data_IF_355776450533
#
_entry.id   IF_355776450533
#
_cell.length_a   1.000
_cell.length_b   1.000
_cell.length_c   1.000
_cell.angle_alpha   90.00
_cell.angle_beta   90.00
_cell.angle_gamma   90.00
#
_symmetry.space_group_name_H-M   'P 1'
#
loop_
_entity.id
_entity.type
_entity.pdbx_description
1 polymer ?
#
# COMPACT_ATOMS: atom_id res chain seq x y z
N UNK A 1 -1.95 38.53 2.97
CA UNK A 1 -3.72 37.79 2.89
C UNK A 1 -4.21 37.28 1.92
N UNK A 2 -3.78 37.65 0.80
CA UNK A 2 -3.93 36.61 -0.63
C UNK A 2 -3.40 35.44 -0.97
N UNK A 3 -1.93 35.45 -0.07
CA UNK A 3 -0.89 34.45 -0.40
C UNK A 3 -1.07 33.43 0.56
N UNK A 4 -1.77 33.22 2.03
CA UNK A 4 -1.87 33.00 2.95
C UNK A 4 -2.87 31.49 2.55
N UNK A 5 -4.19 32.29 2.18
CA UNK A 5 -5.42 31.80 1.83
C UNK A 5 -5.44 30.41 0.87
N UNK A 6 -3.83 31.30 -0.52
CA UNK A 6 -3.88 30.32 -1.54
C UNK A 6 -3.46 28.97 -1.05
N UNK A 7 -2.17 29.36 0.15
CA UNK A 7 -1.54 28.08 0.27
C UNK A 7 -2.34 27.27 1.60
N UNK A 8 -3.19 27.58 2.38
CA UNK A 8 -4.39 27.25 3.03
C UNK A 8 -5.02 25.67 1.92
N UNK A 9 -5.82 26.99 0.74
CA UNK A 9 -6.62 26.16 -0.06
C UNK A 9 -5.47 25.09 -0.61
N UNK A 10 -4.43 25.22 -1.06
CA UNK A 10 -3.30 23.83 -1.66
C UNK A 10 -3.12 23.02 -0.83
N UNK A 11 -2.78 23.03 0.68
CA UNK A 11 -2.73 22.38 1.76
C UNK A 11 -4.02 21.24 1.79
N UNK A 12 -5.72 22.01 1.92
CA UNK A 12 -7.09 21.53 1.94
C UNK A 12 -6.92 20.25 0.97
N UNK A 13 -6.58 20.87 -0.29
CA UNK A 13 -6.65 19.99 -1.33
C UNK A 13 -5.97 19.07 -1.44
N UNK A 14 -4.73 18.95 -1.12
CA UNK A 14 -3.60 17.92 -0.61
C UNK A 14 -3.75 17.15 0.77
N UNK A 15 -4.60 17.69 1.01
CA UNK A 15 -5.58 16.31 2.41
C UNK A 15 -6.23 15.49 2.15
N UNK A 16 -7.31 16.14 1.18
CA UNK A 16 -8.59 15.54 0.74
C UNK A 16 -8.04 14.53 -0.33
N UNK A 17 -6.98 14.90 -1.12
CA UNK A 17 -6.53 13.94 -2.42
C UNK A 17 -6.09 12.38 -1.44
N UNK A 18 -4.84 12.91 -0.32
CA UNK A 18 -3.97 11.81 0.39
C UNK A 18 -5.16 10.99 1.30
N UNK A 19 -6.54 11.52 1.75
CA UNK A 19 -7.42 10.94 2.58
C UNK A 19 -8.59 9.70 1.62
N UNK A 20 -8.57 10.56 0.23
CA UNK A 20 -9.70 9.80 -0.83
C UNK A 20 -8.36 8.41 -1.09
N UNK A 21 -7.22 8.50 -1.28
CA UNK A 21 -6.65 6.92 -1.83
C UNK A 21 -6.32 6.22 -0.19
N UNK A 22 -6.15 6.75 1.07
CA UNK A 22 -6.58 5.49 2.16
C UNK A 22 -7.57 5.36 1.67
N UNK A 23 -9.22 6.04 1.82
CA UNK A 23 -10.67 5.17 1.42
C UNK A 23 -10.61 4.36 0.46
N UNK A 24 -9.74 4.91 -0.78
CA UNK A 24 -9.87 3.40 -1.88
C UNK A 24 -9.04 2.42 -1.44
N UNK A 25 -7.59 2.60 -0.90
CA UNK A 25 -7.45 1.42 -0.38
C UNK A 25 -8.05 0.27 0.92
N UNK A 26 -8.18 0.79 1.90
CA UNK A 26 -10.09 0.18 2.88
C UNK A 26 -10.56 -0.24 1.59
N UNK A 27 -11.73 0.12 1.07
CA UNK A 27 -12.54 -0.19 -0.16
C UNK A 27 -11.78 -1.43 -0.48
N UNK A 28 -10.91 -1.11 -1.34
CA UNK A 28 -10.28 -2.74 -2.03
C UNK A 28 -9.59 -3.68 -1.19
N UNK A 29 -8.75 -3.13 0.00
CA UNK A 29 -8.81 -4.26 0.89
C UNK A 29 -10.07 -5.02 1.55
N UNK A 30 -11.35 -3.97 1.96
CA UNK A 30 -12.82 -4.68 1.94
C UNK A 30 -13.14 -5.83 1.30
N UNK A 31 -13.05 -5.77 -0.17
CA UNK A 31 -13.70 -6.27 -1.18
C UNK A 31 -13.14 -7.61 -1.60
N UNK A 32 -11.65 -7.49 -1.07
CA UNK A 32 -10.77 -9.02 -1.48
C UNK A 32 -10.34 -9.78 -0.51
N UNK A 33 -10.27 -9.26 1.28
CA UNK A 33 -9.58 -9.94 2.14
C UNK A 33 -10.75 -11.03 2.67
N UNK A 34 -11.91 -11.42 1.94
CA UNK A 34 -12.48 -12.44 2.14
C UNK A 34 -12.36 -13.46 1.11
N UNK A 35 -11.85 -13.17 0.57
CA UNK A 35 -12.06 -14.62 -0.56
C UNK A 35 -10.50 -15.18 -0.23
N UNK A 36 -9.60 -14.86 0.10
CA UNK A 36 -8.55 -15.98 0.54
C UNK A 36 -8.64 -17.16 1.59
N UNK A 37 -8.68 -17.98 0.42
CA UNK A 37 -9.13 -19.61 1.20
C UNK A 37 -8.73 -20.47 1.94
N UNK A 38 -6.84 -20.02 1.62
CA UNK A 38 -6.15 -20.60 2.97
C UNK A 38 -6.07 -20.21 4.07
N UNK A 39 -6.66 -18.79 4.81
CA UNK A 39 -6.74 -18.16 5.77
C UNK A 39 -8.46 -18.08 6.18
N UNK A 40 -9.11 -18.60 5.59
CA UNK A 40 -10.84 -18.28 5.32
C UNK A 40 -11.44 -17.77 7.08
N UNK A 41 -11.03 -19.22 7.90
CA UNK A 41 -11.85 -19.38 9.44
C UNK A 41 -10.74 -17.97 10.15
N UNK A 42 -9.42 -17.25 9.82
CA UNK A 42 -9.06 -16.32 10.47
C UNK A 42 -9.59 -14.76 9.92
N UNK A 43 -9.74 -14.86 8.51
CA UNK A 43 -10.38 -13.71 8.02
C UNK A 43 -11.66 -13.49 8.07
N UNK A 44 -12.60 -13.95 8.57
CA UNK A 44 -13.89 -14.52 9.37
C UNK A 44 -13.76 -13.23 10.62
N UNK A 45 -12.88 -13.90 11.47
CA UNK A 45 -13.06 -12.72 12.50
C UNK A 45 -12.19 -11.39 12.32
N UNK A 46 -11.31 -10.79 11.39
CA UNK A 46 -11.15 -9.52 10.58
C UNK A 46 -12.72 -8.57 10.45
N UNK A 47 -12.30 -7.75 11.60
CA UNK A 47 -13.78 -6.61 11.43
C UNK A 47 -12.32 -4.79 11.17
N UNK A 48 -11.90 -4.70 10.22
CA UNK A 48 -11.46 -3.44 9.62
C UNK A 48 -11.79 -2.45 9.91
N UNK A 49 -13.14 -2.06 10.08
CA UNK A 49 -13.70 -1.04 10.49
C UNK A 49 -14.34 -0.90 12.28
N UNK A 50 -13.50 -1.97 13.06
CA UNK A 50 -14.15 -1.37 14.46
C UNK A 50 -13.25 -0.24 15.47
N UNK A 51 -14.40 -0.06 16.35
CA UNK A 51 -14.16 0.98 17.18
C UNK A 51 -12.97 0.55 17.95
N UNK A 52 -13.12 -0.61 18.43
CA UNK A 52 -12.75 -1.41 19.77
C UNK A 52 -11.28 -1.69 19.58
N UNK A 53 -10.23 -0.93 20.93
CA UNK A 53 -9.17 -1.08 20.79
C UNK A 53 -9.05 -2.37 21.36
N UNK A 54 -9.79 -3.39 21.61
CA UNK A 54 -9.06 -4.68 21.92
C UNK A 54 -9.19 -5.78 20.81
N UNK A 55 -10.81 -4.95 19.84
CA UNK A 55 -10.55 -5.78 18.44
C UNK A 55 -9.16 -5.40 17.44
N UNK A 56 -8.80 -4.06 17.47
CA UNK A 56 -7.87 -3.55 16.77
C UNK A 56 -6.36 -4.39 17.02
N UNK A 57 -6.10 -4.63 18.19
CA UNK A 57 -4.79 -5.42 18.79
C UNK A 57 -5.29 -6.84 18.42
N UNK A 58 -6.43 -7.92 18.10
CA UNK A 58 -6.85 -8.52 17.18
C UNK A 58 -6.38 -8.66 16.25
N UNK A 59 -6.59 -7.73 14.98
CA UNK A 59 -6.91 -7.42 13.80
C UNK A 59 -5.24 -7.85 13.45
N UNK A 60 -4.13 -6.90 14.38
CA UNK A 60 -2.89 -6.85 14.17
C UNK A 60 -2.51 -8.31 14.43
N UNK A 61 -2.89 -8.85 15.09
CA UNK A 61 -2.34 -10.33 15.40
C UNK A 61 -2.72 -11.45 14.26
N UNK A 62 -3.99 -10.97 14.00
CA UNK A 62 -4.55 -11.63 12.39
C UNK A 62 -3.96 -11.49 11.86
N UNK A 63 -3.38 -10.14 11.04
CA UNK A 63 -2.84 -9.94 9.62
C UNK A 63 -1.71 -10.59 9.79
N UNK A 64 -0.95 -11.11 11.06
CA UNK A 64 0.56 -11.17 10.87
C UNK A 64 0.10 -13.21 10.52
N UNK A 65 -0.89 -13.70 11.41
CA UNK A 65 -1.14 -15.03 11.49
C UNK A 65 -1.08 -15.44 9.92
N UNK A 66 -2.17 -13.98 9.19
CA UNK A 66 -2.44 -14.40 7.94
C UNK A 66 -1.68 -14.56 6.75
N UNK A 67 -0.39 -13.58 7.44
CA UNK A 67 1.27 -13.21 6.12
C UNK A 67 1.64 -14.97 6.81
N UNK A 68 1.62 -15.38 7.30
CA UNK A 68 2.54 -16.33 7.98
C UNK A 68 1.82 -17.96 6.95
N UNK A 69 0.69 -17.84 6.98
CA UNK A 69 0.12 -18.59 6.16
C UNK A 69 -0.09 -18.48 4.73
N UNK A 70 -0.41 -17.71 3.81
CA UNK A 70 0.43 -17.42 2.77
C UNK A 70 1.52 -17.51 2.71
N UNK A 71 2.41 -16.99 3.67
CA UNK A 71 4.22 -17.76 2.94
C UNK A 71 4.29 -18.96 3.09
N UNK A 72 3.43 -19.80 3.68
CA UNK A 72 3.72 -21.29 4.25
C UNK A 72 3.46 -22.05 2.58
N UNK A 73 2.33 -21.63 1.96
CA UNK A 73 1.19 -21.97 0.84
C UNK A 73 2.35 -21.66 0.13
N UNK A 74 2.96 -20.15 -0.33
CA UNK A 74 3.70 -19.93 -1.37
C UNK A 74 4.95 -21.40 -0.96
N UNK A 75 5.53 -21.23 -0.04
CA UNK A 75 6.38 -22.43 -0.23
C UNK A 75 6.46 -23.35 -0.95
N UNK A 76 5.07 -23.99 -0.19
CA UNK A 76 4.39 -25.48 -0.85
C UNK A 76 3.84 -25.42 -2.75
N UNK A 77 3.52 -24.22 -2.96
CA UNK A 77 3.23 -23.92 -4.35
C UNK A 77 4.69 -24.07 -5.06
N UNK A 78 5.29 -23.02 -4.95
CA UNK A 78 6.66 -22.84 -5.40
C UNK A 78 7.52 -24.45 -5.09
N UNK A 79 7.23 -25.41 -4.56
CA UNK A 79 7.85 -26.53 -4.25
C UNK A 79 7.36 -27.62 -5.36
N UNK A 80 6.19 -27.29 -5.78
CA UNK A 80 5.12 -28.34 -6.64
C UNK A 80 5.69 -27.46 -8.12
N UNK A 81 5.38 -26.38 -8.25
CA UNK A 81 6.30 -25.85 -9.22
C UNK A 81 7.67 -26.06 -10.24
N UNK A 82 8.61 -26.24 -8.95
CA UNK A 82 9.71 -26.77 -9.32
C UNK A 82 9.76 -28.25 -9.96
N UNK A 83 9.32 -29.23 -9.03
CA UNK A 83 8.91 -29.85 -9.50
C UNK A 83 8.37 -30.72 -10.20
N UNK A 84 7.49 -29.72 -11.05
CA UNK A 84 6.61 -30.03 -11.98
C UNK A 84 7.38 -29.52 -13.21
N UNK A 85 7.14 -30.22 -14.65
CA UNK A 85 8.06 -30.40 -15.97
C UNK A 85 7.08 -29.57 -16.78
N UNK A 86 7.22 -28.69 -17.38
CA UNK A 86 6.86 -28.51 -18.67
C UNK A 86 6.77 -29.13 -19.65
N UNK A 87 6.08 -29.40 -20.00
CA UNK A 87 6.08 -30.68 -21.64
C UNK A 87 6.40 -30.24 -23.02
N UNK A 88 7.11 -29.42 -23.83
CA UNK A 88 6.66 -29.13 -24.95
C UNK A 88 6.01 -30.35 -25.55
N UNK A 89 4.86 -29.12 -26.69
CA UNK A 89 4.06 -29.83 -27.64
C UNK A 89 5.03 -30.12 -29.14
N UNK A 90 5.01 -31.58 -29.09
CA UNK A 90 5.35 -32.40 -29.80
C UNK A 90 5.11 -32.12 -31.41
N UNK A 91 6.69 -32.00 -32.39
CA UNK A 91 6.13 -31.47 -33.68
C UNK A 91 4.81 -32.41 -33.91
N UNK A 92 4.66 -33.41 -34.23
CA UNK A 92 3.52 -34.71 -34.33
C UNK A 92 2.10 -34.18 -34.02
N UNK A 93 2.12 -33.18 -33.44
CA UNK A 93 0.68 -32.76 -33.09
C UNK A 93 0.25 -31.60 -34.03
N UNK A 94 1.03 -30.96 -34.62
CA UNK A 94 0.65 -30.08 -35.50
C UNK A 94 0.32 -30.34 -36.65
N UNK A 95 0.66 -31.58 -37.25
CA UNK A 95 0.00 -32.03 -38.31
C UNK A 95 -1.26 -33.06 -38.40
N UNK A 96 -1.49 -33.44 -37.06
CA UNK A 96 -2.30 -34.42 -36.86
C UNK A 96 -3.85 -33.82 -37.19
N UNK A 97 -5.01 -34.38 -37.86
CA UNK A 97 -6.38 -33.41 -38.29
C UNK A 97 -7.55 -33.96 -37.33
N UNK A 98 -6.75 -34.72 -36.84
CA UNK A 98 -7.87 -35.58 -35.04
C UNK A 98 -7.98 -34.41 -34.02
N UNK A 99 -6.72 -33.19 -33.94
CA UNK A 99 -6.81 -32.76 -33.16
C UNK A 99 -7.16 -31.25 -33.28
N UNK A 100 -7.68 -31.03 -34.75
CA UNK A 100 -8.47 -29.60 -35.12
C UNK A 100 -9.97 -29.13 -34.11
N UNK A 101 -10.11 -28.05 -33.87
CA UNK A 101 -10.89 -27.92 -33.39
C UNK A 101 -12.42 -27.82 -34.11
N UNK A 102 -12.05 -27.56 -35.50
CA UNK A 102 -13.00 -27.96 -36.23
C UNK A 102 -13.89 -29.14 -35.82
N UNK A 103 -13.42 -30.46 -35.56
CA UNK A 103 -13.50 -31.57 -35.05
C UNK A 103 -13.81 -31.72 -33.85
N UNK A 104 -13.54 -30.93 -32.38
CA UNK A 104 -14.28 -31.40 -31.38
C UNK A 104 -13.71 -31.97 -30.30
N UNK A 105 -12.77 -33.33 -30.54
CA UNK A 105 -12.35 -33.91 -30.44
C UNK A 105 -11.84 -34.47 -29.30
N UNK A 106 -10.97 -32.85 -28.70
CA UNK A 106 -9.94 -32.88 -27.73
C UNK A 106 -11.35 -32.42 -25.98
N UNK A 107 -12.98 -31.63 -26.85
CA UNK A 107 -13.95 -32.24 -25.75
C UNK A 107 -14.62 -33.41 -25.50
N UNK A 108 -14.38 -34.46 -26.13
CA UNK A 108 -14.73 -35.46 -25.57
C UNK A 108 -14.29 -36.32 -24.56
N UNK A 109 -13.01 -35.86 -24.46
CA UNK A 109 -12.18 -36.18 -23.11
C UNK A 109 -11.94 -35.00 -22.22
N UNK A 110 -12.89 -33.71 -23.19
CA UNK A 110 -12.61 -32.69 -21.51
C UNK A 110 -12.75 -33.80 -20.13
N UNK A 111 -11.88 -32.76 -18.97
CA UNK A 111 -11.94 -33.47 -17.85
C UNK A 111 -13.48 -32.71 -16.91
N UNK A 112 -14.62 -32.42 -17.55
CA UNK A 112 -16.09 -32.55 -16.68
C UNK A 112 -16.50 -33.41 -15.62
N UNK A 113 -16.01 -34.17 -15.77
CA UNK A 113 -16.77 -35.51 -14.85
C UNK A 113 -15.58 -35.89 -13.92
N UNK A 114 -14.36 -35.22 -13.79
CA UNK A 114 -13.29 -35.96 -12.24
C UNK A 114 -13.15 -35.14 -11.43
N UNK A 115 -13.44 -35.58 -9.99
CA UNK A 115 -13.10 -34.51 -8.80
C UNK A 115 -11.84 -33.68 -8.62
N UNK A 116 -10.61 -34.12 -9.45
CA UNK A 116 -9.45 -33.67 -8.95
C UNK A 116 -8.17 -33.94 -10.04
N UNK A 117 -7.37 -32.91 -10.81
CA UNK A 117 -6.64 -33.33 -11.47
C UNK A 117 -5.94 -34.74 -11.46
N UNK A 118 -5.53 -35.63 -10.16
CA UNK A 118 -4.82 -36.64 -10.19
C UNK A 118 -6.08 -37.81 -10.71
N UNK A 119 -7.22 -37.54 -10.61
CA UNK A 119 -8.12 -38.41 -11.10
C UNK A 119 -8.37 -38.60 -12.40
N UNK A 120 -8.19 -37.20 -12.77
CA UNK A 120 -8.18 -37.10 -14.64
C UNK A 120 -7.15 -37.70 -15.40
N UNK A 121 -5.59 -37.55 -15.00
CA UNK A 121 -4.53 -37.89 -15.58
C UNK A 121 -4.48 -39.65 -15.54
N UNK A 122 -5.04 -40.32 -14.36
CA UNK A 122 -5.69 -41.69 -13.60
C UNK A 122 -6.58 -42.08 -15.26
N UNK A 123 -7.56 -41.39 -15.40
CA UNK A 123 -8.68 -41.49 -16.21
C UNK A 123 -7.82 -41.65 -17.61
N UNK A 124 -7.09 -40.84 -18.13
CA UNK A 124 -7.17 -40.71 -19.36
C UNK A 124 -5.66 -41.70 -19.70
N UNK A 125 -5.30 -42.44 -18.48
CA UNK A 125 -4.10 -43.93 -18.50
C UNK A 125 -4.76 -45.08 -18.56
N UNK A 126 -6.65 -45.14 -18.38
CA UNK A 126 -7.53 -46.26 -18.16
C UNK A 126 -7.96 -45.95 -20.12
N UNK A 127 -8.15 -45.14 -20.34
CA UNK A 127 -8.71 -45.41 -22.21
C UNK A 127 -7.96 -45.61 -23.04
N UNK A 128 -8.83 -46.83 -23.45
CA UNK A 128 -7.88 -47.83 -24.49
C UNK A 128 -8.12 -46.77 -25.62
N UNK A 129 -7.43 -46.52 -26.90
CA UNK A 129 -7.67 -45.84 -27.48
C UNK A 129 -9.04 -46.45 -28.78
N UNK A 130 -8.94 -47.88 -28.73
CA UNK A 130 -10.13 -48.54 -29.75
C UNK A 130 -11.40 -48.60 -29.29
N UNK A 131 -11.14 -48.46 -27.54
CA UNK A 131 -12.87 -48.16 -27.35
C UNK A 131 -13.14 -47.23 -27.07
N UNK A 132 -12.30 -46.06 -27.32
CA UNK A 132 -12.59 -44.60 -27.27
C UNK A 132 -12.98 -44.04 -28.45
N UNK A 133 -12.48 -44.83 -29.96
CA UNK A 133 -13.04 -44.72 -30.94
C UNK A 133 -14.45 -45.11 -31.31
N UNK A 134 -14.78 -46.60 -31.10
CA UNK A 134 -15.56 -47.07 -30.75
C UNK A 134 -17.06 -46.39 -29.85
N UNK A 135 -16.63 -45.75 -29.43
CA UNK A 135 -17.67 -44.88 -28.31
C UNK A 135 -18.02 -43.35 -29.07
N UNK A 136 -16.71 -43.16 -29.92
CA UNK A 136 -17.19 -41.80 -30.73
C UNK A 136 -18.37 -42.28 -31.96
N UNK A 137 -17.71 -43.23 -32.68
CA UNK A 137 -18.09 -43.02 -33.88
C UNK A 137 -19.49 -43.95 -33.23
N UNK A 138 -20.54 -44.21 -31.94
CA UNK A 138 -21.31 -44.62 -32.22
C UNK A 138 -22.19 -43.65 -31.77
N UNK A 139 -21.20 -42.68 -31.26
CA UNK A 139 -22.33 -40.96 -30.66
C UNK A 139 -22.73 -40.62 -32.09
N UNK A 140 -21.45 -40.68 -32.84
CA UNK A 140 -21.42 -39.71 -34.38
C UNK A 140 -22.49 -40.05 -35.30
N UNK A 141 -24.09 -39.81 -35.53
CA UNK A 141 -24.63 -40.56 -36.57
C UNK A 141 -24.60 -40.31 -38.21
N UNK A 142 -23.31 -38.92 -38.17
CA UNK A 142 -23.21 -38.75 -39.27
C UNK A 142 -21.73 -39.09 -40.04
N UNK A 143 -20.95 -40.15 -39.21
CA UNK A 143 -19.48 -40.71 -39.62
C UNK A 143 -18.53 -39.25 -40.06
N UNK A 144 -19.03 -38.51 -39.26
CA UNK A 144 -17.62 -37.33 -39.96
C UNK A 144 -15.72 -37.91 -39.11
N UNK A 145 -15.92 -38.44 -38.27
CA UNK A 145 -14.98 -39.05 -37.49
C UNK A 145 -14.39 -40.91 -37.98
N UNK A 146 -15.30 -41.47 -39.28
CA UNK A 146 -14.83 -42.58 -39.96
C UNK A 146 -13.61 -42.64 -40.16
N UNK A 147 -12.92 -41.40 -40.47
CA UNK A 147 -11.63 -41.34 -41.50
C UNK A 147 -10.66 -41.76 -40.49
N UNK A 148 -10.57 -41.41 -39.05
CA UNK A 148 -9.90 -41.59 -38.02
C UNK A 148 -9.19 -43.09 -37.47
N UNK A 149 -8.20 -43.90 -37.52
CA UNK A 149 -7.90 -44.74 -36.86
C UNK A 149 -7.55 -44.89 -35.43
N UNK A 150 -7.72 -45.63 -34.88
CA UNK A 150 -7.25 -46.31 -33.36
C UNK A 150 -5.94 -45.45 -32.75
N UNK A 151 -5.00 -45.24 -33.76
CA UNK A 151 -4.01 -44.74 -33.51
C UNK A 151 -3.67 -43.09 -33.46
N UNK A 152 -4.70 -42.58 -34.30
CA UNK A 152 -4.76 -41.23 -34.12
C UNK A 152 -5.26 -40.95 -33.03
N UNK A 153 -6.75 -41.77 -32.36
CA UNK A 153 -7.18 -41.22 -30.97
C UNK A 153 -6.05 -41.82 -29.68
N UNK A 154 -5.07 -42.41 -29.88
CA UNK A 154 -3.97 -42.72 -29.05
C UNK A 154 -2.88 -41.37 -29.35
N UNK A 155 -2.90 -40.54 -30.32
CA UNK A 155 -1.96 -39.47 -30.19
C UNK A 155 -2.64 -38.57 -29.62
N UNK A 156 -3.87 -38.55 -30.13
CA UNK A 156 -5.27 -37.70 -29.31
C UNK A 156 -5.35 -37.92 -27.19
N UNK A 157 -5.05 -39.04 -26.79
CA UNK A 157 -5.21 -38.98 -25.66
C UNK A 157 -3.53 -39.04 -24.66
N UNK A 158 -2.45 -38.84 -25.52
CA UNK A 158 -1.11 -38.31 -25.24
C UNK A 158 -1.00 -37.12 -25.90
N UNK A 159 -2.09 -36.06 -26.37
CA UNK A 159 -1.73 -34.91 -26.66
C UNK A 159 -2.89 -33.97 -25.32
N UNK A 160 -3.70 -34.84 -25.06
CA UNK A 160 -4.45 -34.11 -23.34
C UNK A 160 -3.79 -34.73 -22.63
N UNK A 161 -3.10 -35.50 -22.47
CA UNK A 161 -1.68 -35.48 -20.97
C UNK A 161 -1.17 -34.20 -20.73
N UNK A 162 -0.46 -34.12 -22.04
CA UNK A 162 0.24 -32.72 -22.32
C UNK A 162 -0.30 -31.66 -22.19
N UNK A 163 -1.11 -31.20 -22.30
CA UNK A 163 -1.98 -30.55 -22.49
C UNK A 163 -2.13 -29.81 -20.92
N UNK A 164 -2.74 -30.85 -20.34
CA UNK A 164 -3.68 -30.80 -19.06
C UNK A 164 -2.60 -30.75 -18.18
N UNK A 165 -1.29 -31.26 -18.33
CA UNK A 165 -0.27 -31.19 -17.03
C UNK A 165 0.40 -30.05 -17.20
N UNK A 166 0.42 -29.30 -18.70
CA UNK A 166 0.79 -27.68 -18.97
C UNK A 166 -0.37 -26.73 -18.25
N UNK A 167 -1.64 -27.27 -18.12
CA UNK A 167 -2.61 -26.20 -17.67
C UNK A 167 -2.25 -26.09 -15.98
N UNK A 168 -2.40 -27.69 -15.34
CA UNK A 168 -2.00 -27.74 -13.97
C UNK A 168 -0.75 -26.86 -13.60
N UNK A 169 0.33 -26.75 -14.42
CA UNK A 169 1.50 -25.80 -14.29
C UNK A 169 1.25 -24.36 -14.04
N UNK A 170 0.30 -24.09 -15.15
CA UNK A 170 -0.29 -22.55 -15.09
C UNK A 170 -1.20 -22.03 -14.00
N UNK A 171 -2.21 -22.81 -13.64
CA UNK A 171 -3.00 -22.91 -12.51
C UNK A 171 -1.89 -22.77 -11.13
N UNK A 172 -1.49 -23.79 -10.91
CA UNK A 172 -0.11 -23.35 -10.03
C UNK A 172 0.38 -22.18 -10.07
N UNK A 173 1.18 -22.13 -11.07
CA UNK A 173 1.70 -20.54 -11.38
C UNK A 173 0.77 -19.12 -10.79
N UNK A 174 -0.37 -19.20 -11.34
CA UNK A 174 -1.74 -18.43 -10.94
C UNK A 174 -2.18 -17.90 -9.56
N UNK A 175 -2.14 -19.51 -8.87
CA UNK A 175 -2.27 -19.46 -7.89
C UNK A 175 -1.00 -18.79 -6.97
N UNK A 176 0.09 -19.00 -7.63
CA UNK A 176 1.42 -18.44 -6.69
C UNK A 176 1.36 -16.86 -6.66
N UNK A 177 0.96 -16.53 -7.74
CA UNK A 177 0.99 -14.66 -8.47
C UNK A 177 -0.63 -14.53 -7.42
N UNK A 178 -1.41 -15.14 -7.57
CA UNK A 178 -2.33 -14.50 -6.44
C UNK A 178 -2.15 -14.51 -4.87
N UNK A 179 -1.34 -15.53 -4.10
CA UNK A 179 -0.70 -15.81 -3.24
C UNK A 179 0.04 -14.02 -2.70
N UNK A 180 0.97 -13.89 -3.51
CA UNK A 180 1.74 -13.00 -3.80
C UNK A 180 0.68 -11.64 -3.99
N UNK A 181 -0.54 -11.11 -4.47
CA UNK A 181 -1.03 -10.18 -4.54
C UNK A 181 -1.42 -10.14 -3.06
N UNK A 182 -2.09 -11.25 -2.47
CA UNK A 182 -2.66 -11.16 -0.73
C UNK A 182 -1.36 -11.13 0.34
N UNK A 183 -0.60 -11.34 -0.18
CA UNK A 183 0.30 -11.42 0.48
C UNK A 183 0.57 -9.50 0.57
N UNK A 184 1.20 -9.02 -0.29
CA UNK A 184 1.07 -7.43 -0.62
C UNK A 184 -0.11 -7.03 -0.14
N UNK A 185 -1.20 -7.31 -0.13
CA UNK A 185 -2.62 -6.56 0.45
C UNK A 185 -2.65 -6.76 1.90
N UNK A 186 -2.34 -7.59 2.48
CA UNK A 186 -2.40 -7.74 4.10
C UNK A 186 -1.11 -7.36 4.99
N UNK A 187 0.03 -7.65 4.01
CA UNK A 187 1.07 -6.48 4.57
C UNK A 187 0.92 -4.42 4.75
N UNK A 188 -0.19 -4.47 3.74
CA UNK A 188 -0.62 -2.45 3.67
C UNK A 188 -1.66 -2.22 4.68
N UNK A 189 -1.73 -2.96 5.49
CA UNK A 189 -2.87 -2.72 6.49
C UNK A 189 -2.34 -3.39 8.31
N UNK A 190 -1.26 -4.26 7.72
CA UNK A 190 0.06 -4.47 9.35
C UNK A 190 0.91 -3.00 9.57
N UNK A 191 0.29 -2.97 10.35
CA UNK A 191 1.11 -1.60 11.69
C UNK A 191 2.53 -1.86 11.44
N UNK A 192 3.20 -2.39 11.67
CA UNK A 192 4.40 -2.55 11.66
C UNK A 192 5.13 -2.84 10.26
N UNK A 193 4.35 -2.86 9.20
CA UNK A 193 4.91 -2.83 8.34
C UNK A 193 5.37 -1.76 7.46
N UNK A 194 6.87 -1.58 6.58
CA UNK A 194 7.08 -0.06 6.38
C UNK A 194 5.95 0.40 4.93
N UNK A 195 5.24 -0.84 4.81
CA UNK A 195 4.27 -0.21 3.32
C UNK A 195 3.40 -0.59 3.94
N UNK A 196 2.82 -0.08 5.13
CA UNK A 196 1.31 0.51 5.58
C UNK A 196 0.93 1.65 5.28
N UNK A 197 -0.46 1.75 4.93
CA UNK A 197 -0.88 2.50 4.01
C UNK A 197 -1.48 3.67 5.24
N UNK A 198 -1.83 3.37 6.41
CA UNK A 198 -1.48 4.85 7.18
C UNK A 198 -0.10 5.26 7.54
N UNK A 199 0.62 4.64 7.81
CA UNK A 199 2.13 5.33 7.75
C UNK A 199 2.44 6.44 6.64
N UNK A 200 2.19 5.62 5.40
CA UNK A 200 2.85 6.05 4.12
C UNK A 200 1.89 7.50 4.17
N UNK A 201 0.48 7.24 4.09
CA UNK A 201 -0.53 8.59 4.14
C UNK A 201 -0.02 9.95 5.22
N UNK A 202 0.07 9.20 6.75
CA UNK A 202 0.87 10.26 7.42
C UNK A 202 1.97 11.09 7.58
N UNK A 203 3.12 10.16 6.45
CA UNK A 203 4.35 10.49 6.22
C UNK A 203 4.31 11.71 4.64
N UNK A 204 3.02 11.43 4.04
CA UNK A 204 2.93 12.43 2.95
C UNK A 204 2.14 13.70 3.72
N UNK A 205 0.57 13.27 4.27
CA UNK A 205 0.46 14.56 5.15
C UNK A 205 1.35 15.30 5.92
N UNK A 206 2.13 14.65 6.64
CA UNK A 206 3.36 15.31 7.71
C UNK A 206 4.38 16.40 6.56
N UNK A 207 4.77 15.60 5.42
CA UNK A 207 5.53 16.42 4.38
C UNK A 207 4.23 17.62 3.34
N UNK A 208 3.43 17.53 3.39
CA UNK A 208 2.27 18.74 2.76
C UNK A 208 2.32 19.68 4.04
N UNK A 209 2.27 19.42 4.94
CA UNK A 209 2.24 20.07 6.38
C UNK A 209 3.18 20.99 6.54
N UNK A 210 4.62 20.53 6.54
CA UNK A 210 6.24 21.17 6.28
C UNK A 210 5.97 22.23 5.75
N UNK A 211 5.73 21.91 4.14
CA UNK A 211 5.51 23.07 3.28
C UNK A 211 4.59 23.85 3.59
N UNK A 212 3.81 23.44 3.44
CA UNK A 212 2.90 24.60 4.08
C UNK A 212 3.08 25.49 4.80
N UNK A 213 3.70 25.14 6.25
CA UNK A 213 3.89 25.82 7.28
C UNK A 213 5.25 26.91 7.32
N UNK A 214 5.94 26.17 5.98
CA UNK A 214 6.99 26.88 5.80
C UNK A 214 7.12 28.37 5.02
N UNK A 215 5.94 27.74 3.90
CA UNK A 215 5.42 29.08 2.85
C UNK A 215 4.76 30.31 3.63
N UNK A 216 3.65 29.71 4.93
CA UNK A 216 2.97 30.46 5.45
C UNK A 216 3.89 31.06 6.43
N UNK A 217 4.84 30.45 7.26
CA UNK A 217 5.84 30.92 7.76
C UNK A 217 6.55 32.54 7.04
N UNK A 218 6.56 31.88 6.39
CA UNK A 218 7.81 33.36 5.29
C UNK A 218 7.06 34.33 4.89
N UNK A 219 5.75 34.07 4.85
CA UNK A 219 4.62 35.32 4.32
C UNK A 219 4.59 35.82 5.98
N UNK A 220 4.22 35.45 7.10
CA UNK A 220 4.27 35.80 8.46
C UNK A 220 5.39 36.57 8.97
N UNK A 221 6.42 36.29 8.45
CA UNK A 221 7.77 37.05 9.00
C UNK A 221 8.49 37.84 8.17
N UNK A 222 7.76 37.85 6.66
CA UNK A 222 8.27 39.40 5.97
C UNK A 222 6.74 40.43 6.38
N UNK A 223 5.48 40.18 6.61
CA UNK A 223 4.93 41.07 6.98
C UNK A 223 5.20 41.68 8.49
N UNK A 224 6.00 40.46 9.36
CA UNK A 224 6.47 41.09 10.05
C UNK A 224 7.88 41.14 10.59
N UNK A 225 8.32 41.34 9.89
CA UNK A 225 9.66 41.33 9.78
C UNK A 225 10.53 41.66 10.94
N UNK A 226 10.66 43.03 11.93
CA UNK A 226 11.04 43.59 12.40
C UNK A 226 11.35 42.92 13.74
N UNK A 227 9.57 42.47 13.65
CA UNK A 227 9.28 41.69 15.06
C UNK A 227 9.76 40.14 15.32
N UNK A 228 10.00 39.37 14.44
CA UNK A 228 10.44 38.05 13.47
C UNK A 228 12.13 38.29 13.59
N UNK A 229 12.84 38.63 13.08
CA UNK A 229 13.89 39.00 12.71
C UNK A 229 14.88 39.14 13.74
N UNK A 230 14.72 39.15 15.06
CA UNK A 230 15.19 39.23 16.69
C UNK A 230 15.14 37.29 16.99
N UNK A 231 13.79 36.84 16.58
CA UNK A 231 13.84 35.60 16.83
C UNK A 231 14.28 34.50 16.33
N UNK A 232 14.42 34.75 14.69
CA UNK A 232 15.37 34.08 13.44
C UNK A 232 17.14 33.83 13.79
N UNK A 233 17.76 34.35 15.18
CA UNK A 233 19.14 34.49 15.02
C UNK A 233 20.14 35.51 14.66
N UNK A 234 18.99 36.34 13.68
CA UNK A 234 19.42 37.22 13.04
C UNK A 234 20.70 38.39 14.04
N UNK A 235 21.20 37.99 14.34
CA UNK A 235 22.20 39.07 15.43
C UNK A 235 22.80 40.30 14.43
N UNK A 236 22.26 39.66 13.19
CA UNK A 236 23.60 40.94 12.63
C UNK A 236 22.71 42.96 12.46
N UNK A 237 23.45 43.64 12.76
CA UNK A 237 23.04 44.78 12.19
C UNK A 237 22.66 45.23 10.58
N UNK A 238 21.30 45.41 10.39
CA UNK A 238 20.79 45.25 9.21
C UNK A 238 21.43 47.06 8.95
N UNK A 239 22.32 46.92 7.61
CA UNK A 239 22.80 48.59 7.08
C UNK A 239 21.98 48.99 6.22
N UNK A 240 22.07 49.87 5.84
CA UNK A 240 21.50 51.13 4.80
C UNK A 240 21.88 49.99 3.46
N UNK A 241 23.59 50.09 3.54
CA UNK A 241 24.35 49.55 2.67
C UNK A 241 24.06 48.18 1.91
N UNK A 242 23.29 47.36 2.69
CA UNK A 242 22.81 45.49 2.23
C UNK A 242 21.31 45.94 1.39
N UNK A 243 20.70 47.21 2.43
CA UNK A 243 19.83 47.55 1.66
C UNK A 243 18.97 48.11 0.04
N UNK A 244 20.66 48.96 -0.46
CA UNK A 244 21.09 49.66 -1.54
C UNK A 244 21.55 48.16 -2.69
N UNK A 245 22.22 47.29 -1.98
CA UNK A 245 22.51 46.04 -2.78
C UNK A 245 21.54 44.93 -3.36
N UNK A 246 20.41 44.98 -2.61
CA UNK A 246 19.43 43.87 -2.92
C UNK A 246 18.45 45.35 -4.09
N UNK A 247 18.57 46.75 -3.94
CA UNK A 247 17.66 46.93 -4.95
C UNK A 247 16.29 47.55 -4.27
N UNK A 248 15.73 46.84 -3.24
CA UNK A 248 15.12 47.57 -2.04
C UNK A 248 14.59 46.92 -0.49
N UNK A 249 13.84 47.22 0.30
CA UNK A 249 13.94 46.75 1.56
C UNK A 249 13.21 45.07 1.88
N UNK A 250 11.81 45.09 0.55
CA UNK A 250 11.14 43.91 0.60
C UNK A 250 12.00 43.21 0.13
N UNK A 251 13.06 42.75 -0.78
CA UNK A 251 14.11 41.73 -1.71
C UNK A 251 14.95 41.50 -0.28
N UNK A 252 15.43 42.69 -0.03
CA UNK A 252 16.60 42.36 1.35
C UNK A 252 15.75 41.54 2.27
N UNK A 253 14.70 41.87 2.79
CA UNK A 253 13.69 41.32 3.88
C UNK A 253 13.41 39.44 3.64
N UNK A 254 13.16 39.46 2.15
CA UNK A 254 12.75 38.28 1.47
C UNK A 254 14.27 37.48 1.69
N UNK A 255 15.41 37.57 1.42
CA UNK A 255 16.33 37.16 1.42
C UNK A 255 16.81 36.61 2.72
N UNK A 256 16.70 37.70 3.51
CA UNK A 256 17.13 37.42 5.51
C UNK A 256 16.20 35.89 5.84
N UNK A 257 14.51 36.14 5.27
CA UNK A 257 13.89 35.27 5.95
C UNK A 257 13.90 34.15 5.50
N UNK A 258 14.61 33.80 4.17
CA UNK A 258 14.12 32.59 2.97
C UNK A 258 15.94 31.76 4.28
N UNK A 259 16.85 32.63 4.08
CA UNK A 259 18.20 31.86 4.49
C UNK A 259 18.20 31.97 6.16
N UNK A 260 17.38 32.26 6.81
CA UNK A 260 16.95 32.23 8.41
C UNK A 260 16.03 30.80 8.40
N UNK A 261 15.17 30.90 7.14
CA UNK A 261 14.14 29.78 7.02
C UNK A 261 14.98 28.50 7.14
N UNK A 262 15.57 28.15 5.80
CA UNK A 262 16.52 27.15 5.53
C UNK A 262 17.29 26.53 6.32
N UNK A 263 17.18 27.09 7.49
CA UNK A 263 18.73 26.83 8.91
C UNK A 263 17.69 26.18 10.43
N UNK A 264 16.18 26.46 10.24
CA UNK A 264 15.29 26.13 11.36
C UNK A 264 14.74 25.14 11.00
N UNK A 265 14.68 24.18 11.66
CA UNK A 265 14.14 22.80 11.59
C UNK A 265 12.57 23.33 12.62
N UNK A 266 11.62 22.77 11.75
CA UNK A 266 10.64 22.60 11.71
C UNK A 266 9.79 22.74 13.39
N UNK A 267 10.03 21.79 14.22
CA UNK A 267 9.88 21.99 15.58
C UNK A 267 9.90 23.49 16.46
N UNK A 268 11.37 24.35 16.03
CA UNK A 268 11.74 25.51 16.15
C UNK A 268 10.70 26.34 15.23
N UNK A 269 10.56 26.51 14.01
CA UNK A 269 9.24 26.97 13.50
C UNK A 269 7.89 27.29 14.19
N UNK A 270 7.37 25.99 14.42
CA UNK A 270 6.00 26.40 15.10
C UNK A 270 6.27 26.96 16.56
N UNK A 271 7.60 26.41 17.29
CA UNK A 271 7.68 27.68 18.82
C UNK A 271 7.75 28.85 17.75
N UNK A 272 8.44 29.43 16.83
CA UNK A 272 8.22 30.92 16.86
C UNK A 272 7.06 31.49 16.26
N UNK A 273 6.36 30.41 15.59
CA UNK A 273 4.86 30.97 15.23
C UNK A 273 3.87 30.72 16.21
N UNK A 274 4.10 29.97 17.73
CA UNK A 274 3.34 30.15 18.87
C UNK A 274 3.50 31.37 19.08
N UNK A 275 4.88 31.50 19.50
CA UNK A 275 5.09 32.84 20.70
C UNK A 275 4.53 34.51 19.77
N UNK A 276 4.73 34.06 18.43
CA UNK A 276 4.11 35.15 17.35
C UNK A 276 3.02 35.52 17.14
N UNK A 277 2.16 34.34 16.81
CA UNK A 277 0.68 34.41 16.94
C UNK A 277 -0.08 34.19 17.82
N UNK A 278 -0.63 34.91 18.30
CA UNK A 278 -1.92 34.42 19.28
C UNK A 278 -2.86 33.24 18.83
N UNK A 279 -3.27 32.31 19.61
CA UNK A 279 -4.10 31.28 19.43
C UNK A 279 -3.85 30.59 18.16
N UNK A 280 -2.62 30.29 17.64
CA UNK A 280 -2.48 29.69 16.37
C UNK A 280 -2.61 28.63 16.55
N UNK A 281 -2.41 27.48 17.63
CA UNK A 281 -2.50 26.28 17.96
C UNK A 281 -4.05 26.02 19.08
N UNK A 282 -4.82 27.11 19.00
CA UNK A 282 -6.38 27.01 20.07
C UNK A 282 -6.78 26.71 19.37
N UNK A 283 -7.81 25.52 19.45
CA UNK A 283 -9.28 24.91 18.83
C UNK A 283 -10.43 25.30 19.72
N UNK A 284 -11.35 25.52 19.57
CA UNK A 284 -12.32 25.33 20.77
C UNK A 284 -12.01 25.64 22.09
N UNK A 285 -11.26 26.48 22.72
CA UNK A 285 -10.76 26.14 23.85
C UNK A 285 -9.36 25.29 24.28
N UNK A 286 -8.85 24.33 22.82
CA UNK A 286 -7.88 23.37 23.30
C UNK A 286 -6.74 23.76 22.19
N UNK A 287 -5.60 23.93 23.28
CA UNK A 287 -3.89 24.00 22.89
C UNK A 287 -3.53 22.76 22.54
N UNK A 288 -3.52 22.49 20.90
CA UNK A 288 -2.88 21.33 20.21
C UNK A 288 -1.81 21.29 20.00
N UNK A 289 -1.03 22.04 20.33
CA UNK A 289 1.16 22.33 20.44
C UNK A 289 1.58 21.41 20.49
N UNK A 290 0.71 20.51 21.77
CA UNK A 290 1.73 19.37 22.00
C UNK A 290 1.32 18.32 21.13
N UNK A 291 0.32 18.18 20.64
CA UNK A 291 0.09 16.78 19.42
C UNK A 291 0.72 17.27 18.32
N UNK A 292 0.69 18.48 17.57
CA UNK A 292 1.48 18.77 16.65
C UNK A 292 2.91 18.65 16.77
N UNK A 293 4.06 18.70 18.12
CA UNK A 293 4.92 18.37 17.81
C UNK A 293 5.17 17.35 17.68
N UNK A 294 4.16 16.16 18.71
CA UNK A 294 4.76 14.73 18.54
C UNK A 294 4.43 14.24 17.44
N UNK A 295 3.02 14.63 16.47
CA UNK A 295 3.31 14.19 15.04
C UNK A 295 4.78 14.59 14.46
N UNK A 296 5.14 15.46 14.45
CA UNK A 296 6.21 16.41 13.85
C UNK A 296 7.72 15.00 14.12
N UNK A 297 7.72 15.01 15.77
CA UNK A 297 8.52 14.08 16.37
C UNK A 297 8.46 12.50 15.88
N UNK A 298 6.86 12.14 16.00
CA UNK A 298 6.81 10.65 15.42
C UNK A 298 7.40 10.68 13.87
N UNK A 299 6.90 11.46 12.92
CA UNK A 299 7.06 11.47 11.41
C UNK A 299 8.80 10.95 11.49
N UNK A 300 9.50 11.80 12.06
CA UNK A 300 10.89 12.07 12.20
C UNK A 300 11.40 10.58 12.14
N UNK A 301 10.82 9.83 13.35
CA UNK A 301 11.30 8.45 13.82
C UNK A 301 11.09 7.75 12.66
N UNK A 302 9.60 7.36 11.92
CA UNK A 302 9.29 6.89 10.87
C UNK A 302 10.10 7.22 9.40
N UNK A 303 11.06 8.00 9.35
CA UNK A 303 11.60 8.46 8.05
C UNK A 303 12.81 8.38 8.21
N UNK A 304 13.28 8.44 9.71
CA UNK A 304 15.03 8.22 9.42
C UNK A 304 15.22 7.01 10.69
N UNK A 305 14.34 6.89 11.15
CA UNK A 305 14.31 5.62 12.36
C UNK A 305 13.49 4.70 11.93
N UNK A 306 12.69 4.05 10.81
CA UNK A 306 11.88 2.97 10.14
C UNK A 306 10.77 3.22 11.54
N UNK A 307 10.81 3.94 11.97
CA UNK A 307 9.18 4.08 13.15
C UNK A 307 9.71 3.63 14.48
N UNK A 308 11.34 3.57 14.87
CA UNK A 308 11.40 2.73 16.41
C UNK A 308 12.09 3.78 16.97
N UNK A 309 11.86 4.14 18.30
CA UNK A 309 11.59 5.32 19.02
C UNK A 309 13.20 5.44 19.62
N UNK A 310 14.21 6.37 19.47
CA UNK A 310 15.25 6.26 19.58
C UNK A 310 15.44 7.69 20.96
N UNK A 311 17.09 8.37 20.83
CA UNK A 311 17.05 9.60 22.02
C UNK A 311 16.50 10.65 21.24
N UNK A 312 16.70 10.78 20.02
CA UNK A 312 16.22 11.99 19.01
C UNK A 312 15.14 12.07 19.15
N UNK A 313 13.92 11.24 19.76
CA UNK A 313 12.17 11.44 19.80
C UNK A 313 12.40 12.64 21.09
N UNK A 314 13.05 11.93 21.94
CA UNK A 314 13.13 12.83 23.36
C UNK A 314 13.78 14.27 23.22
N UNK A 315 14.87 14.51 22.57
CA UNK A 315 15.37 15.89 22.08
C UNK A 315 14.31 16.71 21.78
N UNK A 316 13.75 17.45 22.95
CA UNK A 316 13.09 18.46 23.00
C UNK A 316 12.40 19.39 24.62
N UNK A 317 12.77 20.70 24.64
CA UNK A 317 12.55 21.06 25.79
C UNK A 317 11.12 20.65 26.07
N UNK A 318 9.68 20.63 25.20
CA UNK A 318 8.55 20.39 25.30
C UNK A 318 8.15 18.57 25.95
N UNK A 319 7.34 18.35 26.67
CA UNK A 319 6.88 16.94 27.24
C UNK A 319 5.90 16.95 25.99
N UNK A 320 6.13 16.46 24.56
CA UNK A 320 5.27 16.08 23.54
C UNK A 320 4.85 14.84 23.65
N UNK A 321 5.80 13.50 24.36
CA UNK A 321 5.71 12.19 24.17
C UNK A 321 3.92 11.77 25.38
N UNK A 322 2.63 12.09 24.56
CA UNK A 322 1.69 11.94 25.50
C UNK A 322 1.49 10.20 25.17
N UNK A 323 2.03 9.61 24.10
CA UNK A 323 1.46 8.25 24.37
C UNK A 323 2.80 7.24 25.34
N UNK A 324 3.12 7.98 26.07
CA UNK A 324 4.58 7.34 27.01
C UNK A 324 5.31 6.31 26.37
N UNK A 325 5.86 6.62 24.93
CA UNK A 325 6.74 5.60 24.62
C UNK A 325 7.85 5.56 24.87
N UNK A 326 8.87 4.48 24.81
CA UNK A 326 10.06 4.05 24.93
C UNK A 326 11.12 4.09 24.30
N UNK A 327 11.99 4.11 24.28
CA UNK A 327 13.45 3.75 23.55
C UNK A 327 13.69 2.48 23.03
N UNK A 328 13.30 1.69 21.99
CA UNK A 328 13.37 0.80 20.92
C UNK A 328 11.95 0.39 20.89
N UNK A 329 10.96 0.56 21.54
CA UNK A 329 9.43 0.78 21.04
C UNK A 329 9.48 1.28 19.64
N UNK A 330 8.49 0.37 19.00
CA UNK A 330 7.97 1.23 17.60
C UNK A 330 6.40 2.26 18.01
N UNK A 331 7.24 3.19 17.47
CA UNK A 331 5.68 4.25 17.72
C UNK A 331 4.55 3.71 16.21
N UNK A 332 3.52 3.01 16.71
CA UNK A 332 2.51 2.69 15.70
C UNK A 332 2.11 3.92 15.15
N UNK A 333 1.67 4.14 13.95
CA UNK A 333 0.62 4.45 13.39
C UNK A 333 -0.53 3.90 12.56
N UNK A 334 -1.67 3.58 13.31
CA UNK A 334 -2.67 3.22 13.25
C UNK A 334 -3.26 4.03 12.44
N UNK A 335 -4.95 3.65 12.17
CA UNK A 335 -6.09 4.25 11.49
C UNK A 335 -6.76 5.22 12.85
N UNK A 336 -6.61 5.36 14.13
CA UNK A 336 -6.82 6.31 14.93
C UNK A 336 -6.16 7.25 15.18
N UNK A 337 -4.69 6.75 14.92
CA UNK A 337 -3.52 8.30 14.99
C UNK A 337 -3.59 8.77 13.80
N UNK A 338 -3.43 7.89 12.18
CA UNK A 338 -4.25 8.51 10.78
C UNK A 338 -5.07 9.78 11.23
N UNK A 339 -6.14 9.13 11.58
CA UNK A 339 -8.01 10.00 11.83
C UNK A 339 -7.39 11.40 12.68
N UNK A 340 -6.89 11.39 13.88
CA UNK A 340 -6.65 12.52 14.65
C UNK A 340 -5.63 13.45 14.52
N UNK A 341 -4.59 12.83 13.19
CA UNK A 341 -3.53 13.16 13.14
C UNK A 341 -4.59 14.51 11.49
N UNK A 342 -5.09 14.05 10.92
CA UNK A 342 -5.52 14.44 9.46
C UNK A 342 -7.01 16.04 10.55
N UNK A 343 -7.26 15.49 11.20
CA UNK A 343 -8.63 16.20 11.81
C UNK A 343 -7.56 17.41 12.51
N UNK A 344 -6.58 17.40 13.08
CA UNK A 344 -5.55 18.24 13.63
C UNK A 344 -5.16 19.19 12.49
N UNK A 345 -4.80 18.69 11.71
CA UNK A 345 -3.78 19.91 10.55
C UNK A 345 -5.03 19.87 9.81
N UNK A 346 -6.65 19.65 9.31
CA UNK A 346 -7.22 20.24 8.72
C UNK A 346 -7.65 21.15 9.65
N UNK A 347 -8.18 21.20 10.71
CA UNK A 347 -8.40 21.97 11.75
C UNK A 347 -7.68 23.25 11.87
N UNK A 348 -6.35 22.96 11.67
CA UNK A 348 -5.07 24.55 12.12
C UNK A 348 -5.46 24.95 11.34
N UNK A 349 -5.59 23.94 9.99
CA UNK A 349 -5.17 25.26 7.96
C UNK A 349 -6.47 25.87 8.37
N UNK A 350 -7.88 25.82 8.52
CA UNK A 350 -8.75 26.08 8.33
C UNK A 350 -9.24 27.59 8.81
N UNK A 351 -8.01 27.84 10.70
CA UNK A 351 -8.10 28.46 11.37
C UNK A 351 -7.14 29.81 11.01
N UNK A 352 -6.56 29.58 10.07
CA UNK A 352 -5.04 29.89 9.69
C UNK A 352 -5.91 31.46 9.33
N UNK A 353 -5.88 32.66 9.52
CA UNK A 353 -6.56 33.87 8.95
C UNK A 353 -5.77 35.20 8.32
#
# INVERSE_FOLDING_TARGET
MKSIETYKNRFLDELETIDRYVQYMEQNFYLQYKKLEVANELVKKFDLFTECQEQRKSNQIILKEVQEKIKKALVECEDKINKSKRIEIPEWANDLRILNDEYGLTEYLNPVYCDNDSDYIEYLNTVDPLELKLKIDKLDEKNNYAEFHSEDYKYLIEYMKIIHNNETINDLENTYDELINFLTLYKIFDSENPINIYRQSFILLMTAFDATIYDISKELFINNFFSCVEKLDNKGKISYSDIAKKGSFESMALDIVEDSLSKIYLHKLLFIIRDSIEHFFVFEGKDIFVDIIEMVKRRNIHVHNKGIVDQQYFESDIKHNIYNLVINEYATIDDDYYIKAYDYLKLMMINIS
#
